data_IF_578700175322
#
_entry.id   IF_578700175322
#
_cell.length_a   1.000
_cell.length_b   1.000
_cell.length_c   1.000
_cell.angle_alpha   90.00
_cell.angle_beta   90.00
_cell.angle_gamma   90.00
#
_symmetry.space_group_name_H-M   'P 1'
#
loop_
_entity.id
_entity.type
_entity.pdbx_description
1 polymer ?
#
# COMPACT_ATOMS: atom_id res chain seq x y z
N UNK A 1 6.88 29.62 10.84
CA UNK A 1 6.47 28.30 10.32
C UNK A 1 5.11 28.54 10.44
N UNK A 2 4.84 27.53 9.16
CA UNK A 2 3.31 27.24 9.12
C UNK A 2 2.67 26.52 9.51
N UNK A 3 1.86 25.90 10.39
CA UNK A 3 1.25 24.61 11.05
C UNK A 3 0.62 24.01 9.72
N UNK A 4 0.86 22.64 9.60
CA UNK A 4 0.63 21.97 8.94
C UNK A 4 -1.17 21.26 9.39
N UNK A 5 -2.25 22.19 9.04
CA UNK A 5 -3.47 21.29 9.46
C UNK A 5 -3.96 20.05 8.49
N UNK A 6 -3.88 18.72 8.46
CA UNK A 6 -4.09 17.87 7.68
C UNK A 6 -6.04 17.54 8.22
N UNK A 7 -6.33 17.96 7.51
CA UNK A 7 -7.87 17.64 7.66
C UNK A 7 -8.24 15.66 7.00
N UNK A 8 -8.46 14.66 7.91
CA UNK A 8 -8.44 13.29 7.66
C UNK A 8 -9.67 12.98 7.47
N UNK A 9 -10.69 12.96 6.46
CA UNK A 9 -11.82 12.38 6.46
C UNK A 9 -12.39 11.02 6.03
N UNK A 10 -11.69 9.95 7.24
CA UNK A 10 -11.99 8.60 6.57
C UNK A 10 -13.69 8.40 6.51
N UNK A 11 -14.21 7.95 5.43
CA UNK A 11 -15.13 7.14 5.58
C UNK A 11 -15.14 5.76 4.89
N UNK A 12 -15.74 5.11 6.21
CA UNK A 12 -15.30 3.59 6.10
C UNK A 12 -16.71 2.75 5.91
N UNK A 13 -16.61 2.49 4.82
CA UNK A 13 -17.73 1.29 4.40
C UNK A 13 -17.19 0.12 4.23
N UNK A 14 -17.68 -0.80 5.65
CA UNK A 14 -17.16 -2.14 5.39
C UNK A 14 -18.36 -3.22 4.82
N UNK A 15 -18.19 -3.50 3.93
CA UNK A 15 -18.81 -4.87 3.49
C UNK A 15 -18.63 -5.60 3.53
N UNK A 16 -19.33 -6.31 4.40
CA UNK A 16 -18.94 -7.43 5.03
C UNK A 16 -19.92 -8.65 4.30
N UNK A 17 -19.69 -9.34 3.34
CA UNK A 17 -20.10 -10.76 3.04
C UNK A 17 -20.33 -12.25 3.70
N UNK A 18 -21.17 -12.95 3.29
CA UNK A 18 -21.13 -13.87 4.50
C UNK A 18 -20.08 -15.35 4.45
N UNK A 19 -19.49 -15.64 4.98
CA UNK A 19 -18.29 -16.33 5.13
C UNK A 19 -18.38 -17.78 4.49
N UNK A 20 -18.62 -17.81 2.79
CA UNK A 20 -18.36 -19.45 2.13
C UNK A 20 -17.37 -20.16 3.20
N UNK A 21 -17.32 -21.15 3.75
CA UNK A 21 -16.76 -21.74 4.81
C UNK A 21 -15.07 -21.92 4.18
N UNK A 22 -14.49 -20.69 5.53
CA UNK A 22 -12.97 -20.83 5.00
C UNK A 22 -12.72 -19.61 4.55
N UNK A 23 -13.38 -18.72 3.98
CA UNK A 23 -13.20 -17.85 3.21
C UNK A 23 -13.63 -16.06 3.57
N UNK A 24 -12.80 -15.60 4.07
CA UNK A 24 -12.62 -13.98 4.42
C UNK A 24 -12.48 -12.99 3.25
N UNK A 25 -13.42 -12.04 3.05
CA UNK A 25 -12.81 -10.69 1.91
C UNK A 25 -12.96 -9.34 2.80
N UNK A 26 -12.18 -8.66 3.10
CA UNK A 26 -12.43 -7.34 3.43
C UNK A 26 -11.88 -6.26 2.61
N UNK A 27 -13.35 -5.49 2.83
CA UNK A 27 -12.31 -4.32 1.88
C UNK A 27 -12.04 -2.53 2.71
N UNK A 28 -10.94 -2.03 2.27
CA UNK A 28 -10.74 -0.36 3.03
C UNK A 28 -11.07 -0.14 1.94
N UNK A 29 -11.33 1.73 2.33
CA UNK A 29 -10.85 2.94 1.06
C UNK A 29 -10.84 3.82 1.58
N UNK A 30 -10.33 4.17 1.42
CA UNK A 30 -9.68 5.88 2.34
C UNK A 30 -9.52 7.11 1.16
N UNK A 31 -9.53 8.07 1.32
CA UNK A 31 -9.51 9.52 0.86
C UNK A 31 -8.85 10.54 1.72
N UNK A 32 -7.91 10.85 0.87
CA UNK A 32 -6.98 11.73 1.08
C UNK A 32 -6.81 13.28 0.73
N UNK A 33 -7.14 14.22 0.96
CA UNK A 33 -6.16 15.28 0.24
C UNK A 33 -4.95 15.90 0.22
N UNK A 34 -4.29 16.20 -0.27
CA UNK A 34 -2.83 16.59 0.12
C UNK A 34 -2.78 17.68 -0.98
N UNK A 35 -1.57 18.61 -0.56
CA UNK A 35 -0.89 19.82 -1.11
C UNK A 35 0.39 19.69 -1.82
N UNK A 36 0.45 18.49 -1.67
CA UNK A 36 1.49 17.81 -2.51
C UNK A 36 1.58 16.41 -2.77
N UNK A 37 1.60 16.27 -3.88
CA UNK A 37 1.24 15.00 -4.70
C UNK A 37 2.62 14.09 -4.59
N UNK A 38 3.78 14.39 -4.77
CA UNK A 38 4.98 14.09 -4.78
C UNK A 38 5.01 13.56 -3.63
N UNK A 39 5.47 14.63 -2.63
CA UNK A 39 5.55 13.91 -1.26
C UNK A 39 4.42 13.63 -0.52
N UNK A 40 3.19 13.20 -0.80
CA UNK A 40 2.23 12.65 -0.36
C UNK A 40 2.74 10.81 -0.96
N UNK A 41 2.70 10.65 -2.20
CA UNK A 41 3.40 9.30 -3.03
C UNK A 41 4.62 8.87 -2.02
N UNK A 42 5.41 9.82 -2.35
CA UNK A 42 6.94 9.24 -1.67
C UNK A 42 7.11 9.02 -0.12
N UNK A 43 6.39 9.40 0.45
CA UNK A 43 5.53 9.04 2.25
C UNK A 43 4.99 7.65 2.20
N UNK A 44 3.99 7.52 1.52
CA UNK A 44 2.95 6.07 1.14
C UNK A 44 4.58 4.97 0.81
N UNK A 45 5.26 5.23 -0.01
CA UNK A 45 6.28 4.31 0.04
C UNK A 45 7.20 4.05 1.06
N UNK A 46 7.55 5.06 2.06
CA UNK A 46 8.57 4.66 3.01
C UNK A 46 7.68 4.01 3.99
N UNK A 47 5.78 4.61 4.04
CA UNK A 47 5.54 3.50 5.04
C UNK A 47 5.41 2.12 5.11
N UNK A 48 5.56 2.05 3.67
CA UNK A 48 4.56 0.66 3.10
C UNK A 48 5.57 -0.59 3.34
N UNK A 49 6.70 -0.74 3.41
CA UNK A 49 8.03 -0.89 4.12
C UNK A 49 8.89 -0.91 4.99
N UNK A 50 9.63 -1.17 6.22
CA UNK A 50 10.91 -1.12 6.54
C UNK A 50 11.60 -1.56 5.42
N UNK A 51 12.12 -0.63 4.86
CA UNK A 51 12.69 -0.75 3.80
C UNK A 51 13.99 0.20 4.01
N UNK A 52 14.66 -0.01 4.27
CA UNK A 52 16.33 1.06 4.86
C UNK A 52 16.80 1.99 3.70
N UNK A 53 16.21 1.23 2.54
CA UNK A 53 16.94 2.02 1.15
C UNK A 53 16.17 3.75 1.09
N UNK A 54 15.68 4.43 2.18
CA UNK A 54 15.23 4.99 2.37
C UNK A 54 15.51 6.66 1.09
N UNK A 55 14.19 6.74 0.21
CA UNK A 55 14.52 7.81 -0.72
C UNK A 55 14.71 9.02 -0.09
N UNK A 56 15.66 9.67 -0.21
CA UNK A 56 16.03 11.01 0.29
C UNK A 56 15.44 11.84 -0.13
N UNK A 57 14.54 12.32 0.61
CA UNK A 57 13.26 13.11 0.59
C UNK A 57 14.29 14.83 -0.24
N UNK A 58 14.52 15.09 -1.18
CA UNK A 58 15.05 15.86 -1.88
C UNK A 58 13.80 17.20 -1.91
N UNK A 59 14.42 18.19 -1.47
CA UNK A 59 13.56 19.84 -1.63
C UNK A 59 12.65 20.26 -2.45
N UNK A 60 12.98 19.46 -3.86
CA UNK A 60 12.86 19.56 -4.99
C UNK A 60 11.57 18.57 -5.54
N UNK A 61 11.17 17.43 -4.24
CA UNK A 61 9.91 17.17 -4.72
C UNK A 61 8.61 17.63 -3.73
N UNK A 62 9.24 18.64 -3.25
CA UNK A 62 8.46 19.81 -2.79
C UNK A 62 7.93 20.36 -3.63
N UNK A 63 6.24 20.90 -3.40
CA UNK A 63 5.48 21.59 -4.09
C UNK A 63 4.94 21.15 -5.74
N UNK A 64 4.60 19.78 -5.83
CA UNK A 64 4.91 19.02 -7.33
C UNK A 64 2.96 19.14 -7.04
N UNK A 65 1.83 19.92 -6.74
CA UNK A 65 0.33 20.57 -6.68
C UNK A 65 -0.32 19.51 -6.23
N UNK A 66 -1.23 19.93 -6.05
CA UNK A 66 -2.20 19.71 -4.71
C UNK A 66 -2.99 18.27 -5.40
N UNK A 67 -3.82 17.05 -4.39
CA UNK A 67 -4.53 16.06 -4.94
C UNK A 67 -5.43 15.63 -4.09
N UNK A 68 -6.52 15.61 -4.78
CA UNK A 68 -7.62 14.17 -3.80
C UNK A 68 -7.15 12.68 -4.57
N UNK A 69 -6.36 12.00 -3.82
CA UNK A 69 -6.00 10.72 -3.18
C UNK A 69 -7.00 9.65 -3.11
N UNK A 70 -7.72 8.61 -3.32
CA UNK A 70 -8.11 7.71 -3.06
C UNK A 70 -7.39 6.41 -3.21
N UNK A 71 -7.52 5.91 -2.01
CA UNK A 71 -6.83 4.53 -1.83
C UNK A 71 -7.45 3.34 -1.37
N UNK A 72 -8.24 2.55 -2.41
CA UNK A 72 -9.09 1.50 -2.37
C UNK A 72 -7.96 0.50 -1.81
N UNK A 73 -8.44 -0.60 -1.19
CA UNK A 73 -7.55 -1.95 -0.60
C UNK A 73 -8.68 -2.86 -0.53
N UNK A 74 -8.49 -4.17 -1.12
CA UNK A 74 -8.86 -5.66 -0.81
C UNK A 74 -8.10 -6.16 -0.41
N UNK A 75 -8.56 -7.27 0.50
CA UNK A 75 -8.24 -8.71 1.01
C UNK A 75 -8.68 -9.70 1.65
N UNK A 76 -7.98 -10.64 0.36
CA UNK A 76 -9.34 -12.21 0.44
C UNK A 76 -8.37 -13.09 1.17
N UNK A 77 -8.77 -13.52 2.37
CA UNK A 77 -7.99 -14.64 3.06
C UNK A 77 -9.44 -16.27 2.67
N UNK A 78 -8.17 -17.40 2.57
CA UNK A 78 -8.89 -18.24 2.60
C UNK A 78 -8.30 -19.35 3.94
N UNK A 79 -9.11 -19.99 4.52
CA UNK A 79 -8.73 -21.17 5.60
C UNK A 79 -9.35 -22.17 5.53
N UNK A 80 -8.16 -23.23 5.70
CA UNK A 80 -8.61 -25.08 5.25
C UNK A 80 -7.43 -25.90 5.89
N UNK A 81 -7.78 -26.68 6.14
CA UNK A 81 -6.76 -27.55 6.40
C UNK A 81 -6.29 -28.33 5.84
N UNK A 82 -4.94 -28.36 5.54
CA UNK A 82 -3.80 -29.40 4.87
C UNK A 82 -2.93 -30.27 5.60
N UNK A 83 -3.42 -31.97 5.05
CA UNK A 83 -2.87 -32.47 6.03
C UNK A 83 -3.02 -32.57 7.41
N UNK A 84 -4.09 -31.97 7.51
CA UNK A 84 -4.99 -32.05 8.92
C UNK A 84 -4.55 -31.12 9.97
N UNK A 85 -4.29 -29.96 9.32
CA UNK A 85 -3.70 -28.98 10.03
C UNK A 85 -3.69 -27.65 9.30
N UNK A 86 -3.91 -26.29 10.06
CA UNK A 86 -4.41 -25.80 9.39
C UNK A 86 -3.59 -24.94 8.79
N UNK A 87 -3.80 -24.22 7.57
CA UNK A 87 -3.34 -23.47 6.28
C UNK A 87 -4.02 -22.29 6.00
N UNK A 88 -3.85 -20.90 6.18
CA UNK A 88 -4.38 -20.15 5.66
C UNK A 88 -3.50 -19.23 4.51
N UNK A 89 -4.22 -18.77 3.24
CA UNK A 89 -3.67 -17.88 1.94
C UNK A 89 -4.70 -16.61 2.04
N UNK A 90 -3.46 -15.61 2.15
CA UNK A 90 -4.17 -14.18 1.62
C UNK A 90 -3.50 -13.67 0.62
N UNK A 91 -4.31 -12.84 -0.19
CA UNK A 91 -4.29 -11.86 -1.30
C UNK A 91 -4.73 -10.85 -1.03
N UNK A 92 -3.73 -10.00 -1.15
CA UNK A 92 -4.01 -8.31 -0.73
C UNK A 92 -3.50 -7.33 -1.93
N UNK A 93 -4.29 -6.49 -2.50
CA UNK A 93 -4.69 -5.46 -3.16
C UNK A 93 -4.32 -4.80 -2.86
N UNK A 94 -3.78 -3.19 -2.80
CA UNK A 94 -4.11 -1.72 -2.51
C UNK A 94 -3.73 -1.01 -3.76
N UNK A 95 -4.44 -0.05 -4.26
CA UNK A 95 -4.20 1.34 -5.03
C UNK A 95 -3.89 2.27 -4.69
N UNK A 96 -3.33 3.74 -5.27
CA UNK A 96 -2.79 4.87 -5.24
C UNK A 96 -3.61 5.27 -6.14
N UNK A 97 -4.79 6.46 -6.42
CA UNK A 97 -5.51 6.80 -7.16
C UNK A 97 -5.41 8.48 -7.00
N UNK A 98 -4.31 8.68 -7.92
CA UNK A 98 -4.74 10.58 -8.05
C UNK A 98 -5.27 11.29 -8.95
N UNK A 99 -6.00 11.91 -8.75
CA UNK A 99 -7.05 12.60 -9.99
C UNK A 99 -6.49 13.73 -10.54
N UNK A 100 -5.49 14.18 -9.63
CA UNK A 100 -5.17 15.22 -11.16
C UNK A 100 -3.59 14.77 -11.22
N UNK A 101 -2.80 14.40 -10.85
CA UNK A 101 -2.10 14.10 -10.63
C UNK A 101 -1.33 12.17 -11.28
N UNK A 102 -1.94 11.81 -12.04
CA UNK A 102 -2.24 10.24 -12.56
C UNK A 102 -0.68 9.89 -12.71
N UNK A 103 0.14 10.29 -12.77
CA UNK A 103 1.82 9.88 -13.03
C UNK A 103 2.08 9.35 -11.76
N UNK A 104 1.40 9.28 -10.73
CA UNK A 104 1.67 9.22 -9.33
C UNK A 104 0.98 7.82 -9.11
N UNK A 105 0.05 7.18 -10.20
CA UNK A 105 -1.44 6.22 -9.76
C UNK A 105 -0.24 5.14 -10.01
N UNK A 106 -0.46 4.62 -8.93
CA UNK A 106 0.48 2.82 -9.13
C UNK A 106 -0.43 1.96 -7.83
N UNK A 107 -0.36 0.62 -8.02
CA UNK A 107 -1.05 -0.44 -7.02
C UNK A 107 0.33 -1.09 -6.54
N UNK A 108 -0.49 -2.09 -5.60
CA UNK A 108 0.69 -3.31 -5.20
C UNK A 108 -0.34 -4.39 -4.89
N UNK A 109 0.70 -5.35 -4.90
CA UNK A 109 -0.47 -6.63 -4.61
C UNK A 109 0.70 -7.59 -3.41
N UNK A 110 0.65 -7.93 -2.07
CA UNK A 110 0.80 -9.30 -1.56
C UNK A 110 -0.01 -10.14 -1.31
N UNK A 111 0.85 -11.27 -1.16
CA UNK A 111 0.50 -12.92 -1.30
C UNK A 111 1.27 -13.61 0.26
N UNK A 112 0.28 -14.06 0.90
CA UNK A 112 0.84 -14.54 2.06
C UNK A 112 0.16 -15.83 1.99
N UNK A 113 0.92 -16.94 2.15
CA UNK A 113 0.77 -17.96 2.72
C UNK A 113 1.37 -18.94 4.05
N UNK A 114 0.34 -19.60 5.33
CA UNK A 114 0.86 -19.71 6.18
C UNK A 114 0.66 -21.51 6.77
N UNK A 115 1.31 -22.32 7.06
CA UNK A 115 0.96 -23.43 7.46
C UNK A 115 1.46 -24.27 8.35
N UNK A 116 0.69 -24.58 9.24
CA UNK A 116 1.16 -25.42 10.39
C UNK A 116 1.78 -26.66 9.98
N UNK A 117 3.09 -27.04 10.25
CA UNK A 117 3.93 -28.00 10.08
C UNK A 117 3.76 -29.23 11.37
N UNK A 118 3.93 -28.38 12.37
CA UNK A 118 3.65 -29.02 13.94
C UNK A 118 2.65 -28.52 14.64
N UNK A 119 2.39 -28.41 15.96
CA UNK A 119 1.79 -27.89 16.95
C UNK A 119 2.43 -26.64 17.54
N UNK A 120 3.67 -26.70 17.30
CA UNK A 120 4.67 -25.91 17.40
C UNK A 120 5.88 -24.54 16.47
N UNK A 121 5.51 -25.48 15.54
CA UNK A 121 6.71 -24.79 14.18
C UNK A 121 5.19 -24.67 12.63
N UNK A 122 5.16 -23.35 12.53
CA UNK A 122 4.93 -22.66 11.47
C UNK A 122 5.49 -22.01 10.09
N UNK A 123 5.39 -22.58 8.71
CA UNK A 123 6.05 -22.10 7.61
C UNK A 123 5.05 -20.64 7.26
N UNK A 124 5.74 -19.58 7.04
CA UNK A 124 5.20 -18.54 6.71
C UNK A 124 6.05 -18.04 5.41
N UNK A 125 5.69 -17.91 3.94
CA UNK A 125 5.61 -17.53 3.18
C UNK A 125 5.03 -15.45 2.51
N UNK A 126 6.35 -14.94 1.89
CA UNK A 126 4.98 -13.47 1.82
C UNK A 126 5.93 -12.95 0.53
N UNK A 127 5.06 -12.69 -0.47
CA UNK A 127 5.44 -12.44 -1.76
C UNK A 127 4.82 -10.75 -1.80
N UNK A 128 5.88 -9.64 -2.28
CA UNK A 128 5.32 -8.39 -2.21
C UNK A 128 5.65 -8.12 -3.57
N UNK A 129 4.74 -7.54 -4.44
CA UNK A 129 4.94 -7.00 -5.65
C UNK A 129 4.32 -5.29 -5.50
N UNK A 130 4.95 -4.28 -5.71
CA UNK A 130 5.26 -3.06 -6.60
C UNK A 130 5.87 -2.61 -7.69
N UNK A 131 5.30 -1.30 -8.37
CA UNK A 131 5.62 -1.75 -9.51
C UNK A 131 6.90 0.33 -9.31
N UNK A 132 7.58 -0.03 -10.58
CA UNK A 132 8.87 1.43 -9.66
C UNK A 132 7.85 2.99 -10.23
N UNK A 133 7.80 3.92 -8.87
CA UNK A 133 6.89 4.39 -8.43
C UNK A 133 7.46 6.06 -9.23
N UNK A 134 6.90 6.51 -9.91
CA UNK A 134 7.33 8.19 -10.31
C UNK A 134 7.17 8.62 -9.28
N UNK A 135 8.55 9.31 -9.29
CA UNK A 135 8.98 9.90 -7.82
C UNK A 135 8.83 11.34 -8.04
N UNK A 136 8.14 11.88 -9.06
CA UNK A 136 8.24 13.32 -9.29
C UNK A 136 9.20 13.87 -10.23
N UNK A 137 9.49 15.07 -10.74
CA UNK A 137 10.37 15.49 -11.36
C UNK A 137 11.52 15.80 -10.72
N UNK A 138 12.27 14.99 -10.66
CA UNK A 138 13.89 15.04 -10.75
C UNK A 138 14.73 15.55 -11.77
N UNK A 139 15.95 16.11 -11.19
CA UNK A 139 16.82 16.76 -12.03
C UNK A 139 18.26 16.10 -12.22
N UNK A 140 18.61 15.25 -13.16
CA UNK A 140 19.35 14.27 -12.64
C UNK A 140 20.48 15.35 -13.27
N UNK A 141 21.22 15.28 -12.18
CA UNK A 141 22.84 16.54 -12.76
C UNK A 141 23.98 15.95 -13.62
N UNK A 142 23.73 16.46 -14.38
CA UNK A 142 24.90 16.31 -16.15
C UNK A 142 26.16 15.87 -14.78
N UNK A 143 26.77 14.64 -14.99
CA UNK A 143 27.88 14.19 -14.67
C UNK A 143 28.87 15.27 -15.79
N UNK A 144 29.50 16.64 -15.13
CA UNK A 144 30.39 17.01 -15.66
C UNK A 144 31.83 15.78 -15.72
N UNK A 145 32.11 15.56 -17.29
CA UNK A 145 33.41 15.47 -18.04
C UNK A 145 34.69 16.15 -17.67
#
# INVERSE_FOLDING_TARGET
MPFFSSLLIGILFFLTSPSFAGWTVTGESNVYYTDDAALFSSTRRLSRNQDPTQPVIDSLLANQGDDVVFEPTAHIMKSFSLMGRPTELGVRGQGFVFTNNTQFNHGSLSVEASHNLTSTTALLMRYFFGPDLFLGKNEVRPIEE
#
